data_IF_856931813480
#
_entry.id   IF_856931813480
#
_cell.length_a   1.000
_cell.length_b   1.000
_cell.length_c   1.000
_cell.angle_alpha   90.00
_cell.angle_beta   90.00
_cell.angle_gamma   90.00
#
_symmetry.space_group_name_H-M   'P 1'
#
loop_
_entity.id
_entity.type
_entity.pdbx_description
1 polymer ?
#
# COMPACT_ATOMS: atom_id res chain seq x y z
N UNK A 1 3.24 -19.65 -1.30
CA UNK A 1 2.97 -18.04 -1.51
C UNK A 1 1.72 -17.69 -0.64
N UNK A 2 2.40 -16.57 -0.53
CA UNK A 2 0.89 -16.27 0.30
C UNK A 2 0.28 -15.08 -0.79
N UNK A 3 -1.02 -15.05 -0.54
CA UNK A 3 -2.24 -13.67 -1.29
C UNK A 3 -2.65 -13.02 -0.14
N UNK A 4 -2.66 -11.67 -0.65
CA UNK A 4 -3.56 -10.90 0.01
C UNK A 4 -4.54 -10.43 -0.72
N UNK A 5 -5.39 -10.08 -0.36
CA UNK A 5 -6.97 -9.04 -1.42
C UNK A 5 -7.58 -8.60 -0.34
N UNK A 6 -7.04 -7.29 -0.26
CA UNK A 6 -7.81 -6.57 0.69
C UNK A 6 -8.64 -5.22 0.20
N UNK A 7 -9.90 -4.80 0.22
CA UNK A 7 -10.09 -3.15 -0.11
C UNK A 7 -10.84 -2.37 0.59
N UNK A 8 -11.53 -1.44 0.21
CA UNK A 8 -12.42 -0.19 1.20
C UNK A 8 -13.51 0.30 0.20
N UNK A 9 -14.54 0.83 0.29
CA UNK A 9 -15.32 1.40 -0.68
C UNK A 9 -15.08 2.86 0.11
N UNK A 10 -14.82 4.06 -0.37
CA UNK A 10 -14.57 5.33 0.45
C UNK A 10 -15.29 6.60 -0.11
N UNK A 11 -15.11 7.62 0.71
CA UNK A 11 -16.30 8.76 0.02
C UNK A 11 -15.15 9.79 -0.56
N UNK A 12 -13.75 9.74 -0.96
CA UNK A 12 -13.13 10.21 -1.53
C UNK A 12 -12.89 9.84 -3.21
N UNK A 13 -12.40 10.82 -3.98
CA UNK A 13 -12.22 10.11 -5.00
C UNK A 13 -11.21 9.47 -5.56
N UNK A 14 -11.33 8.21 -6.55
CA UNK A 14 -10.35 7.39 -7.04
C UNK A 14 -8.74 8.58 -7.43
N UNK A 15 -8.87 9.52 -7.77
CA UNK A 15 -7.84 10.33 -7.78
C UNK A 15 -6.60 10.91 -6.60
N UNK A 16 -7.64 11.22 -5.47
CA UNK A 16 -7.55 11.45 -4.63
C UNK A 16 -6.73 10.35 -3.66
N UNK A 17 -7.20 9.14 -3.62
CA UNK A 17 -7.07 7.29 -2.67
C UNK A 17 -5.70 7.66 -3.79
N UNK A 18 -5.65 7.61 -5.02
CA UNK A 18 -4.34 7.26 -5.81
C UNK A 18 -3.11 8.10 -5.75
N UNK A 19 -3.11 9.17 -5.31
CA UNK A 19 -2.25 10.21 -5.21
C UNK A 19 -1.93 10.36 -3.59
N UNK A 20 -2.96 9.36 -2.50
CA UNK A 20 -2.15 8.86 -1.12
C UNK A 20 -1.51 7.60 -0.95
N UNK A 21 -1.91 6.89 -2.34
CA UNK A 21 -0.82 5.43 -2.53
C UNK A 21 0.51 5.64 -2.65
N UNK A 22 0.31 6.58 -3.89
CA UNK A 22 1.16 6.90 -5.18
C UNK A 22 2.12 7.55 -4.20
N UNK A 23 1.76 8.52 -3.11
CA UNK A 23 2.73 9.07 -2.07
C UNK A 23 4.05 8.41 -0.66
N UNK A 24 4.64 7.43 -1.62
CA UNK A 24 5.48 6.68 -0.74
C UNK A 24 6.10 6.89 0.20
N UNK A 25 6.83 8.40 -0.21
CA UNK A 25 8.01 9.08 0.60
C UNK A 25 6.85 9.72 2.09
N UNK A 26 5.80 9.79 2.43
CA UNK A 26 5.26 10.00 2.97
C UNK A 26 4.28 8.81 4.24
N UNK A 27 4.90 7.51 3.71
CA UNK A 27 4.59 6.13 4.61
C UNK A 27 5.25 6.47 5.93
N UNK A 28 6.87 6.84 6.18
CA UNK A 28 7.09 6.77 7.66
C UNK A 28 6.23 7.31 8.61
N UNK A 29 5.70 7.99 8.14
CA UNK A 29 4.76 8.96 8.88
C UNK A 29 3.82 8.93 9.47
N UNK A 30 3.09 7.39 9.27
CA UNK A 30 1.79 7.07 9.53
C UNK A 30 1.73 5.08 9.46
N UNK A 31 2.44 4.74 8.32
CA UNK A 31 2.59 3.37 8.49
C UNK A 31 3.16 2.52 9.31
N UNK A 32 2.78 1.37 9.94
CA UNK A 32 3.34 0.92 11.25
C UNK A 32 5.02 0.25 10.57
N UNK A 33 5.76 0.44 11.12
CA UNK A 33 6.71 -0.32 10.99
C UNK A 33 7.54 -0.11 9.62
N UNK A 34 7.28 1.09 8.72
CA UNK A 34 8.05 1.95 7.58
C UNK A 34 8.96 2.85 8.46
N UNK A 35 10.03 2.25 8.13
CA UNK A 35 10.88 3.70 9.24
C UNK A 35 11.92 4.71 7.96
N UNK A 36 11.50 4.19 6.73
CA UNK A 36 12.07 4.52 5.53
C UNK A 36 12.00 4.07 4.45
N UNK A 37 11.10 5.60 3.34
CA UNK A 37 11.29 4.94 1.62
C UNK A 37 12.19 6.04 0.95
N UNK A 38 12.95 5.39 -0.02
CA UNK A 38 13.28 6.09 -0.91
C UNK A 38 12.61 6.11 -2.12
N UNK A 39 12.36 7.21 -2.83
CA UNK A 39 12.05 6.66 -4.45
C UNK A 39 13.45 7.68 -5.28
N UNK A 40 13.04 6.48 -6.71
CA UNK A 40 13.57 6.90 -7.98
C UNK A 40 12.98 7.26 -9.17
N UNK A 41 11.91 8.21 -9.79
CA UNK A 41 11.08 8.76 -10.54
C UNK A 41 12.32 8.08 -11.94
N UNK A 42 11.86 7.22 -12.65
CA UNK A 42 11.63 7.37 -14.05
C UNK A 42 10.88 7.53 -14.76
N UNK A 43 10.16 8.75 -15.01
CA UNK A 43 9.09 9.16 -15.71
C UNK A 43 7.72 9.57 -14.60
N UNK A 44 6.86 9.81 -15.74
CA UNK A 44 5.23 9.98 -14.97
C UNK A 44 4.48 9.07 -14.33
N UNK A 45 4.93 7.81 -15.24
CA UNK A 45 4.27 6.85 -15.01
C UNK A 45 5.33 5.54 -14.44
N UNK A 46 6.50 5.72 -14.07
CA UNK A 46 7.50 4.64 -13.83
C UNK A 46 8.01 5.21 -12.24
N UNK A 47 8.77 4.13 -11.70
CA UNK A 47 9.29 4.43 -10.21
C UNK A 47 9.89 3.17 -9.59
N UNK A 48 11.31 3.54 -9.13
CA UNK A 48 11.41 2.43 -8.27
C UNK A 48 10.93 3.02 -7.08
N UNK A 49 10.61 1.95 -5.90
CA UNK A 49 10.84 2.76 -3.98
C UNK A 49 11.47 1.31 -2.99
N UNK A 50 12.10 2.23 -2.60
CA UNK A 50 12.79 1.04 -2.14
C UNK A 50 12.16 1.63 0.10
N UNK A 51 11.43 0.32 0.53
CA UNK A 51 10.98 0.68 1.31
C UNK A 51 11.82 -0.32 2.62
N UNK A 52 11.70 0.04 3.53
CA UNK A 52 12.98 0.09 4.88
C UNK A 52 11.57 -0.58 6.01
N UNK A 53 11.60 -2.06 6.69
CA UNK A 53 10.48 -1.99 7.76
C UNK A 53 11.77 -2.56 8.93
N UNK A 54 10.92 -1.71 10.23
CA UNK A 54 11.82 -2.12 10.85
C UNK A 54 10.81 -2.85 11.85
N UNK A 55 11.30 -3.91 12.65
CA UNK A 55 10.44 -4.49 13.93
C UNK A 55 11.68 -4.93 14.88
N UNK A 56 11.32 -4.27 15.79
CA UNK A 56 12.57 -4.78 16.89
C UNK A 56 14.10 -3.85 16.73
N UNK A 57 15.27 -5.49 16.75
CA UNK A 57 16.25 -5.30 16.05
C UNK A 57 16.22 -5.38 14.36
N UNK A 58 15.18 -6.02 13.97
CA UNK A 58 15.09 -6.56 13.17
C UNK A 58 14.91 -5.52 11.75
N UNK A 59 15.82 -5.69 10.47
CA UNK A 59 15.31 -4.70 9.90
C UNK A 59 15.32 -5.33 8.11
N UNK A 60 14.55 -5.05 7.32
CA UNK A 60 13.84 -5.52 5.83
C UNK A 60 13.70 -4.53 5.19
N UNK A 61 14.59 -4.27 3.84
CA UNK A 61 14.77 -3.46 3.03
C UNK A 61 14.41 -4.35 1.92
N UNK A 62 13.35 -4.12 0.85
CA UNK A 62 12.72 -4.20 -0.39
C UNK A 62 12.81 -3.27 -1.59
N UNK A 63 12.74 -3.55 -2.56
CA UNK A 63 12.72 -2.71 -3.77
C UNK A 63 11.84 -3.25 -4.66
N UNK A 64 10.64 -2.27 -5.01
CA UNK A 64 9.78 -2.93 -6.46
C UNK A 64 10.26 -1.85 -7.60
N UNK A 65 9.69 -2.02 -8.62
CA UNK A 65 9.67 -1.64 -9.81
C UNK A 65 7.81 -1.18 -10.00
N UNK A 66 7.28 -0.41 -10.22
CA UNK A 66 5.52 0.42 -10.09
C UNK A 66 5.83 1.18 -11.31
N UNK A 67 4.79 1.08 -11.97
CA UNK A 67 4.53 1.55 -13.35
C UNK A 67 2.80 1.83 -12.60
N UNK A 68 2.85 3.04 -13.08
CA UNK A 68 1.42 3.86 -12.76
C UNK A 68 0.76 4.57 -13.61
N UNK A 69 -0.45 3.94 -13.67
CA UNK A 69 -1.61 4.44 -14.53
C UNK A 69 -2.58 5.92 -13.64
N UNK A 70 -2.45 6.99 -13.76
CA UNK A 70 -3.03 8.25 -12.83
C UNK A 70 -4.14 8.39 -12.69
N UNK A 71 -4.60 8.05 -11.33
CA UNK A 71 -5.97 7.77 -10.81
C UNK A 71 -6.63 6.55 -10.87
N UNK A 72 -5.71 5.59 -11.50
CA UNK A 72 -6.62 4.28 -11.48
C UNK A 72 -5.68 3.53 -11.28
N UNK A 73 -4.82 2.97 -11.58
CA UNK A 73 -3.32 1.83 -10.85
C UNK A 73 -2.18 1.30 -10.41
N UNK A 74 -2.21 1.22 -9.98
CA UNK A 74 -0.28 0.81 -9.74
C UNK A 74 0.04 -0.61 -9.29
N UNK A 75 0.86 -0.94 -10.55
CA UNK A 75 1.60 -2.13 -10.72
C UNK A 75 2.60 -2.38 -9.91
N UNK A 76 3.02 -3.12 -9.60
CA UNK A 76 4.81 -3.28 -8.38
C UNK A 76 5.33 -4.44 -8.35
N UNK A 77 6.19 -4.40 -8.94
CA UNK A 77 6.88 -6.52 -9.28
C UNK A 77 8.09 -6.16 -8.49
N UNK A 78 8.64 -6.82 -7.79
CA UNK A 78 10.21 -7.09 -6.86
C UNK A 78 11.80 -6.86 -7.72
N UNK A 79 11.89 -5.86 -7.39
CA UNK A 79 13.68 -5.54 -8.32
C UNK A 79 14.59 -6.13 -7.10
N UNK A 80 14.48 -6.04 -6.26
CA UNK A 80 15.34 -6.35 -5.22
C UNK A 80 14.88 -6.80 -3.25
N UNK A 81 15.11 -7.78 -2.85
CA UNK A 81 14.49 -7.94 -1.18
C UNK A 81 14.40 -9.21 -0.68
N UNK A 82 14.28 -9.98 0.22
CA UNK A 82 14.09 -11.18 0.77
C UNK A 82 12.84 -11.82 0.00
N UNK A 83 12.59 -11.73 -0.81
CA UNK A 83 11.60 -12.80 -1.46
C UNK A 83 12.04 -13.16 -2.62
N UNK A 84 11.49 -14.14 -3.13
CA UNK A 84 11.27 -15.29 -3.86
C UNK A 84 10.52 -14.67 -5.06
N UNK A 85 9.64 -14.04 -4.55
CA UNK A 85 8.45 -13.08 -5.51
C UNK A 85 7.20 -11.93 -4.68
N UNK A 86 7.58 -11.34 -5.24
CA UNK A 86 6.28 -10.15 -4.65
C UNK A 86 5.91 -9.35 -5.43
N UNK A 87 4.53 -9.62 -6.10
CA UNK A 87 4.23 -8.85 -7.18
C UNK A 87 2.90 -8.30 -6.45
N UNK A 88 2.37 -6.65 -6.62
CA UNK A 88 0.84 -6.12 -6.20
C UNK A 88 0.93 -4.98 -7.07
N UNK A 89 -0.91 -5.23 -6.91
CA UNK A 89 -1.63 -4.29 -7.83
C UNK A 89 -2.50 -3.23 -7.09
N UNK A 90 -2.92 -1.93 -7.20
CA UNK A 90 -3.62 -1.19 -6.39
C UNK A 90 -4.62 -0.64 -7.88
N UNK A 91 -5.94 -1.03 -7.30
CA UNK A 91 -6.99 -0.52 -7.95
C UNK A 91 -7.54 0.47 -7.30
N UNK A 92 -7.92 1.71 -8.19
CA UNK A 92 -8.70 2.91 -7.88
C UNK A 92 -10.16 3.06 -8.89
N UNK A 93 -11.06 2.80 -8.30
CA UNK A 93 -12.71 3.03 -9.56
C UNK A 93 -13.57 3.38 -8.93
N UNK A 94 -14.61 4.67 -9.84
CA UNK A 94 -14.87 5.06 -9.15
C UNK A 94 -16.65 4.44 -8.13
N UNK A 95 -16.99 5.23 -7.65
CA UNK A 95 -18.44 4.22 -6.96
C UNK A 95 -19.79 5.37 -7.95
N UNK A 96 -20.85 4.79 -7.80
CA UNK A 96 -22.04 6.01 -8.25
C UNK A 96 -22.24 6.79 -7.44
N UNK A 97 -21.91 6.67 -6.29
CA UNK A 97 -22.07 8.16 -5.10
C UNK A 97 -20.97 9.19 -5.15
N UNK A 98 -20.19 9.27 -6.15
CA UNK A 98 -18.76 10.47 -6.28
C UNK A 98 -17.31 10.07 -5.39
N UNK A 99 -17.52 8.53 -4.71
CA UNK A 99 -16.52 8.21 -4.07
C UNK A 99 -15.79 7.40 -4.80
N UNK A 100 -14.82 6.22 -3.98
CA UNK A 100 -13.69 4.99 -4.79
C UNK A 100 -14.46 4.14 -4.10
N UNK A 101 -14.08 2.86 -4.57
CA UNK A 101 -13.59 1.42 -4.40
C UNK A 101 -11.86 0.92 -4.58
N UNK A 102 -11.52 1.17 -3.06
CA UNK A 102 -9.99 1.06 -3.58
C UNK A 102 -9.73 -0.57 -3.37
N UNK A 103 -8.92 -1.32 -4.32
CA UNK A 103 -8.51 -2.83 -4.21
C UNK A 103 -7.16 -2.46 -3.57
N UNK A 104 -6.98 -3.91 -3.01
CA UNK A 104 -5.33 -4.06 -3.09
C UNK A 104 -4.74 -5.41 -2.84
N UNK A 105 -4.42 -6.07 -4.25
CA UNK A 105 -3.68 -7.34 -4.21
C UNK A 105 -2.10 -7.61 -3.90
N UNK A 106 -1.88 -8.35 -3.18
CA UNK A 106 -0.48 -8.82 -2.99
C UNK A 106 -0.09 -10.29 -3.09
N UNK A 107 0.48 -10.74 -3.59
CA UNK A 107 1.31 -12.10 -4.01
C UNK A 107 2.79 -12.10 -3.66
N UNK A 108 2.87 -12.67 -2.53
CA UNK A 108 4.45 -12.94 -1.93
C UNK A 108 4.97 -14.27 -1.67
N UNK A 109 6.46 -14.43 -1.82
CA UNK A 109 6.99 -15.40 -0.87
C UNK A 109 8.34 -14.59 -0.15
N UNK A 110 8.30 -15.46 1.06
CA UNK A 110 9.88 -14.89 1.25
C UNK A 110 11.07 -15.89 0.76
N UNK A 111 12.52 -15.65 0.68
CA UNK A 111 13.39 -16.55 -0.21
C UNK A 111 14.14 -17.49 0.94
N UNK A 112 13.60 -16.87 1.94
CA UNK A 112 14.12 -18.35 3.01
C UNK A 112 13.18 -18.79 4.36
N UNK A 113 12.97 -20.22 4.90
CA UNK A 113 12.09 -20.40 6.02
C UNK A 113 12.50 -19.55 7.18
N UNK A 114 13.51 -18.77 7.31
CA UNK A 114 13.70 -18.19 8.67
C UNK A 114 13.07 -17.18 8.53
N UNK A 115 12.87 -16.11 7.19
CA UNK A 115 12.56 -14.89 7.31
C UNK A 115 11.26 -14.86 7.38
N UNK A 116 10.57 -16.47 6.66
CA UNK A 116 9.03 -16.53 6.57
C UNK A 116 8.91 -16.61 7.99
N UNK A 117 9.57 -17.06 9.04
CA UNK A 117 9.11 -17.51 10.45
C UNK A 117 9.32 -16.06 11.34
N UNK A 118 10.01 -15.16 10.91
CA UNK A 118 10.62 -13.99 11.76
C UNK A 118 9.44 -12.97 11.14
N UNK A 119 9.31 -12.83 9.61
CA UNK A 119 8.10 -11.88 9.35
C UNK A 119 7.05 -12.01 8.80
N UNK A 120 6.83 -13.52 8.64
CA UNK A 120 5.67 -13.60 8.24
C UNK A 120 4.28 -13.04 8.33
N UNK A 121 3.82 -13.23 9.80
CA UNK A 121 2.57 -12.87 10.10
C UNK A 121 2.61 -11.46 10.91
N UNK A 122 3.79 -10.68 10.92
CA UNK A 122 3.10 -9.57 10.89
C UNK A 122 3.38 -8.50 9.59
N UNK A 123 4.41 -9.06 8.41
CA UNK A 123 4.12 -8.42 7.37
C UNK A 123 3.31 -8.82 6.90
N UNK A 124 2.27 -10.07 6.54
CA UNK A 124 0.80 -10.24 6.58
C UNK A 124 -0.08 -9.26 6.93
N UNK A 125 0.21 -9.51 8.57
CA UNK A 125 -0.78 -8.02 9.28
C UNK A 125 -0.55 -6.59 8.73
N UNK A 126 0.41 -6.11 8.37
CA UNK A 126 0.73 -4.73 8.18
C UNK A 126 -0.13 -4.40 6.80
N UNK A 127 0.30 -5.67 5.81
CA UNK A 127 -0.26 -5.46 4.46
C UNK A 127 -1.44 -5.30 4.37
N UNK A 128 -2.37 -6.16 5.46
CA UNK A 128 -3.59 -6.00 5.39
C UNK A 128 -4.84 -4.94 6.43
N UNK A 129 -3.32 -4.74 7.04
CA UNK A 129 -4.02 -2.76 7.42
C UNK A 129 -3.72 -1.75 6.55
N UNK A 130 -3.25 -2.02 5.88
CA UNK A 130 -2.77 -0.88 5.13
C UNK A 130 -3.94 -0.23 4.33
N UNK A 131 -4.85 -0.71 3.56
CA UNK A 131 -6.01 0.18 2.76
C UNK A 131 -6.84 1.20 4.54
N UNK A 132 -6.87 0.41 5.33
CA UNK A 132 -7.27 1.15 6.90
C UNK A 132 -6.14 2.19 7.20
N UNK A 133 -5.11 2.19 6.98
CA UNK A 133 -4.42 3.26 7.50
C UNK A 133 -4.53 4.54 6.45
N UNK A 134 -4.45 4.14 5.25
CA UNK A 134 -4.73 4.90 3.96
C UNK A 134 -5.98 5.93 4.07
N UNK A 135 -7.36 5.03 4.61
CA UNK A 135 -8.67 5.95 4.82
C UNK A 135 -8.27 6.80 5.52
N UNK A 136 -7.71 6.26 6.89
CA UNK A 136 -7.26 7.32 8.21
C UNK A 136 -7.04 8.27 7.65
N UNK A 137 -5.48 8.22 7.17
CA UNK A 137 -5.01 9.25 6.31
C UNK A 137 -5.66 10.49 5.25
N UNK A 138 -6.30 9.26 4.63
CA UNK A 138 -7.47 10.66 3.73
C UNK A 138 -7.94 11.25 4.44
N UNK A 139 -8.51 10.99 5.57
CA UNK A 139 -9.61 11.90 6.65
C UNK A 139 -8.44 12.95 6.90
N UNK A 140 -7.30 13.09 7.34
CA UNK A 140 -6.30 14.11 7.71
C UNK A 140 -5.95 14.85 6.39
N UNK A 141 -5.81 14.27 5.65
CA UNK A 141 -5.02 14.86 4.51
C UNK A 141 -6.17 16.08 3.46
N UNK A 142 -7.63 14.91 3.35
CA UNK A 142 -8.52 15.73 2.35
C UNK A 142 -9.87 16.19 3.15
N UNK A 143 -10.15 15.72 4.76
CA UNK A 143 -11.33 16.15 5.42
C UNK A 143 -12.04 15.13 5.40
N UNK A 144 -12.96 14.97 6.50
CA UNK A 144 -14.14 14.09 6.67
C UNK A 144 -15.48 14.72 5.98
N UNK A 145 -15.46 13.94 4.42
CA UNK A 145 -16.77 14.46 3.79
C UNK A 145 -18.11 15.03 4.28
N UNK A 146 -18.59 13.77 5.09
CA UNK A 146 -19.56 13.58 5.72
C UNK A 146 -19.98 13.71 7.10
N UNK A 147 -18.45 14.21 7.60
CA UNK A 147 -18.58 13.67 8.90
C UNK A 147 -18.33 12.31 9.71
N UNK A 148 -18.29 11.57 9.30
CA UNK A 148 -17.89 10.29 9.60
C UNK A 148 -16.63 9.36 9.92
N UNK A 149 -15.75 10.04 9.69
CA UNK A 149 -14.39 10.01 9.85
C UNK A 149 -13.93 8.49 9.52
N UNK A 150 -13.04 8.03 9.75
CA UNK A 150 -12.72 6.72 9.66
C UNK A 150 -13.32 5.88 9.17
N UNK A 151 -14.82 5.64 9.58
CA UNK A 151 -16.20 5.12 9.30
C UNK A 151 -16.60 5.47 8.25
N UNK A 152 -16.27 6.33 7.41
CA UNK A 152 -16.87 7.07 5.83
C UNK A 152 -16.04 5.39 5.02
N UNK A 153 -15.33 5.10 5.11
CA UNK A 153 -14.68 3.75 4.52
C UNK A 153 -15.39 2.19 4.86
N UNK A 154 -15.79 1.31 4.25
CA UNK A 154 -16.14 0.20 4.06
C UNK A 154 -15.57 -1.08 3.24
N UNK A 155 -15.53 -1.71 4.51
CA UNK A 155 -14.26 -2.87 3.88
C UNK A 155 -14.92 -4.09 2.79
N UNK A 156 -14.02 -4.51 1.69
CA UNK A 156 -15.01 -5.13 0.73
C UNK A 156 -13.94 -7.07 0.29
N UNK A 157 -12.86 -6.82 1.33
CA UNK A 157 -12.42 -7.60 1.50
C UNK A 157 -12.15 -8.90 2.60
#
# INVERSE_FOLDING_TARGET
>A
MTHINTGACVAYTPKQMYDLVNDAEAYPRYLPLCSEVAICSEGADRQTATITLVKGKIKLDFTTANVMEDGKRIDMDLVDGPFKYLRGTWLFSPTSDGGAEVSFMLDFEFSNPLLRVAFGSFFKGMVESMVGAFCEQAALRYGDPHGYGVAAHKAIA
#
